data_IF_385822141101
#
_entry.id   IF_385822141101
#
_cell.length_a   1.000
_cell.length_b   1.000
_cell.length_c   1.000
_cell.angle_alpha   90.00
_cell.angle_beta   90.00
_cell.angle_gamma   90.00
#
_symmetry.space_group_name_H-M   'P 1'
#
loop_
_entity.id
_entity.type
_entity.pdbx_description
1 polymer ?
#
# COMPACT_ATOMS: atom_id res chain seq x y z
N UNK A 1 -45.05 34.99 -4.61
CA UNK A 1 -45.62 34.59 -6.11
C UNK A 1 -44.65 33.60 -6.32
N UNK A 2 -44.97 32.09 -6.92
CA UNK A 2 -43.86 31.30 -7.20
C UNK A 2 -43.55 31.21 -8.37
N UNK A 3 -42.62 31.10 -9.02
CA UNK A 3 -41.80 30.82 -9.93
C UNK A 3 -40.99 29.08 -9.96
N UNK A 4 -41.24 28.20 -10.36
CA UNK A 4 -40.65 27.10 -10.88
C UNK A 4 -40.09 26.98 -12.10
N UNK A 5 -38.88 26.40 -12.34
CA UNK A 5 -38.68 26.00 -13.34
C UNK A 5 -37.71 24.51 -13.57
N UNK A 6 -38.80 23.72 -14.18
CA UNK A 6 -38.54 22.21 -14.34
C UNK A 6 -38.05 22.08 -16.12
N UNK A 7 -37.03 22.00 -16.05
CA UNK A 7 -37.16 21.04 -17.46
C UNK A 7 -35.65 19.89 -17.33
N UNK A 8 -35.84 19.10 -18.11
CA UNK A 8 -36.17 17.51 -18.33
C UNK A 8 -35.21 16.46 -18.31
N UNK A 9 -35.79 15.17 -17.75
CA UNK A 9 -34.72 13.68 -17.92
C UNK A 9 -34.31 13.76 -19.71
N UNK A 10 -33.19 12.99 -19.23
CA UNK A 10 -32.97 12.29 -20.63
C UNK A 10 -32.73 10.88 -19.94
N UNK A 11 -33.13 9.72 -20.20
CA UNK A 11 -32.66 8.65 -19.72
C UNK A 11 -31.77 7.85 -20.69
N UNK A 12 -30.75 7.57 -20.64
CA UNK A 12 -30.19 6.51 -21.60
C UNK A 12 -30.16 5.29 -20.70
N UNK A 13 -30.23 4.04 -21.63
CA UNK A 13 -30.56 2.90 -20.98
C UNK A 13 -29.74 2.15 -21.97
N UNK A 14 -28.89 0.75 -21.41
CA UNK A 14 -28.20 -0.28 -21.85
C UNK A 14 -26.50 -0.18 -22.34
N UNK A 15 -26.11 -1.07 -22.42
CA UNK A 15 -25.64 -2.53 -22.61
C UNK A 15 -24.40 -2.93 -21.40
N UNK A 16 -24.81 -4.13 -21.21
CA UNK A 16 -24.51 -5.31 -20.65
C UNK A 16 -23.46 -6.38 -21.50
N UNK A 17 -21.82 -6.29 -21.17
CA UNK A 17 -21.54 -7.55 -21.48
C UNK A 17 -19.84 -7.46 -21.19
N UNK A 18 -19.20 -8.36 -20.18
CA UNK A 18 -17.57 -8.41 -20.42
C UNK A 18 -17.35 -9.74 -19.36
N UNK A 19 -16.97 -10.29 -20.41
CA UNK A 19 -16.91 -11.73 -20.70
C UNK A 19 -15.86 -12.14 -19.76
N UNK A 20 -16.13 -13.11 -18.94
CA UNK A 20 -15.28 -13.77 -17.58
C UNK A 20 -14.58 -14.97 -18.51
N UNK A 21 -13.64 -14.74 -19.05
CA UNK A 21 -12.32 -15.87 -19.34
C UNK A 21 -11.94 -16.83 -18.16
N UNK A 22 -12.77 -17.71 -17.49
CA UNK A 22 -12.28 -18.55 -16.85
C UNK A 22 -11.08 -19.19 -16.80
N UNK A 23 -10.13 -19.60 -16.58
CA UNK A 23 -9.34 -20.64 -16.93
C UNK A 23 -9.49 -21.86 -16.29
N UNK A 24 -10.33 -22.95 -16.78
CA UNK A 24 -10.61 -24.31 -16.01
C UNK A 24 -9.37 -25.24 -17.27
N UNK A 25 -8.47 -25.30 -15.65
CA UNK A 25 -7.15 -26.31 -15.81
C UNK A 25 -7.10 -27.69 -14.58
N UNK A 26 -7.57 -28.04 -14.84
CA UNK A 26 -7.41 -29.57 -14.51
C UNK A 26 -8.86 -30.82 -15.19
N UNK A 27 -7.61 -32.38 -15.25
CA UNK A 27 -7.31 -33.18 -15.34
C UNK A 27 -6.56 -33.52 -16.34
N UNK A 28 -5.97 -34.87 -14.98
CA UNK A 28 -5.77 -36.46 -15.16
C UNK A 28 -4.91 -37.17 -16.48
N UNK A 29 -4.01 -37.48 -16.18
CA UNK A 29 -3.42 -38.61 -17.04
C UNK A 29 -4.43 -39.64 -17.89
N UNK A 30 -3.77 -40.13 -19.11
CA UNK A 30 -3.28 -41.75 -19.07
C UNK A 30 -2.37 -42.03 -20.23
N UNK A 31 -2.10 -42.65 -20.27
CA UNK A 31 -0.78 -43.75 -21.02
C UNK A 31 -0.87 -43.82 -22.87
N UNK A 32 -0.17 -44.49 -23.44
CA UNK A 32 -0.36 -44.99 -24.64
C UNK A 32 1.09 -44.40 -25.66
N UNK A 33 1.85 -45.48 -25.93
CA UNK A 33 3.14 -46.25 -26.67
C UNK A 33 3.49 -44.90 -27.91
N UNK A 34 4.44 -45.39 -28.16
CA UNK A 34 5.49 -44.49 -29.18
C UNK A 34 5.37 -45.06 -30.50
N UNK A 35 6.07 -45.06 -31.49
CA UNK A 35 8.48 -45.17 -31.74
C UNK A 35 9.28 -44.11 -32.54
N UNK A 36 10.24 -44.16 -32.00
CA UNK A 36 11.23 -43.44 -32.73
C UNK A 36 12.05 -42.20 -32.95
N UNK A 37 13.03 -42.29 -33.11
CA UNK A 37 14.46 -42.47 -33.29
C UNK A 37 15.57 -41.69 -32.71
N UNK A 38 16.75 -41.83 -32.45
CA UNK A 38 17.64 -41.14 -32.19
C UNK A 38 18.86 -40.54 -30.92
N UNK A 39 19.70 -41.06 -30.16
CA UNK A 39 20.67 -40.60 -29.80
C UNK A 39 21.05 -39.46 -28.86
N UNK A 40 20.99 -39.51 -27.82
CA UNK A 40 22.92 -39.59 -27.15
C UNK A 40 22.74 -39.76 -25.89
N UNK A 41 23.95 -41.11 -25.52
CA UNK A 41 24.19 -41.66 -24.57
C UNK A 41 25.24 -40.85 -23.48
N UNK A 42 24.28 -40.64 -22.12
CA UNK A 42 25.24 -40.00 -21.15
C UNK A 42 24.77 -41.00 -19.78
N UNK A 43 25.87 -41.27 -19.01
CA UNK A 43 26.29 -42.22 -17.83
C UNK A 43 25.35 -42.08 -16.21
N UNK A 44 24.22 -42.52 -15.78
CA UNK A 44 23.94 -42.38 -14.64
C UNK A 44 24.72 -41.71 -13.42
N UNK A 45 24.27 -41.52 -12.27
CA UNK A 45 24.74 -41.46 -11.14
C UNK A 45 23.74 -41.09 -9.77
N UNK A 46 23.16 -41.70 -8.83
CA UNK A 46 22.01 -41.47 -7.86
C UNK A 46 22.93 -41.08 -6.81
N UNK A 47 22.05 -39.88 -6.91
CA UNK A 47 22.26 -38.88 -5.36
C UNK A 47 21.27 -38.27 -5.07
N UNK A 48 20.50 -39.08 -3.64
CA UNK A 48 19.46 -38.38 -2.81
C UNK A 48 19.64 -37.24 -2.71
N UNK A 49 18.89 -36.10 -2.67
CA UNK A 49 17.56 -35.29 -1.31
C UNK A 49 16.71 -34.49 -1.61
N UNK A 50 15.41 -35.06 -1.27
CA UNK A 50 14.11 -33.92 -1.14
C UNK A 50 15.06 -32.73 -0.72
N UNK A 51 14.51 -31.31 -0.98
CA UNK A 51 14.83 -30.22 -0.46
C UNK A 51 13.21 -29.60 -0.84
N UNK A 52 12.50 -28.91 0.80
CA UNK A 52 11.17 -28.83 0.53
C UNK A 52 11.72 -27.18 0.46
N UNK A 53 11.22 -26.74 -0.34
CA UNK A 53 11.53 -25.22 -0.69
C UNK A 53 9.87 -24.51 0.14
N UNK A 54 10.32 -24.06 1.52
CA UNK A 54 9.71 -23.66 2.47
C UNK A 54 9.58 -21.87 2.29
N UNK A 55 8.02 -22.10 1.65
CA UNK A 55 8.10 -20.28 1.07
C UNK A 55 8.67 -19.32 2.60
N UNK A 56 9.43 -19.21 2.59
CA UNK A 56 9.91 -17.80 3.42
C UNK A 56 8.79 -16.71 3.53
N UNK A 57 7.45 -16.20 3.37
CA UNK A 57 6.73 -15.04 3.48
C UNK A 57 7.48 -14.37 4.37
N UNK A 58 8.66 -13.68 4.11
CA UNK A 58 8.55 -12.94 5.40
C UNK A 58 7.30 -11.69 5.51
N UNK A 59 7.00 -12.29 6.60
CA UNK A 59 5.44 -11.00 7.16
C UNK A 59 6.83 -10.22 7.39
N UNK A 60 6.06 -8.89 7.09
CA UNK A 60 7.08 -7.42 7.85
C UNK A 60 6.49 -7.41 9.50
N UNK A 61 8.16 -7.40 10.24
CA UNK A 61 7.48 -7.71 11.15
C UNK A 61 6.94 -5.96 11.92
N UNK A 62 5.91 -6.26 12.05
CA UNK A 62 4.76 -5.13 12.37
C UNK A 62 5.26 -5.09 13.92
N UNK A 63 6.73 -4.26 14.60
CA UNK A 63 6.87 -4.27 15.65
C UNK A 63 6.44 -3.33 15.67
N UNK A 64 4.96 -3.48 16.58
CA UNK A 64 4.46 -2.11 17.13
C UNK A 64 5.20 -0.93 17.83
N UNK A 65 5.91 -0.12 17.36
CA UNK A 65 6.41 1.24 18.12
C UNK A 65 5.43 2.26 19.15
N UNK A 66 5.74 1.68 20.29
CA UNK A 66 4.97 2.21 21.20
C UNK A 66 6.23 3.37 21.09
N UNK A 67 5.45 4.62 20.37
CA UNK A 67 6.25 5.89 20.17
C UNK A 67 6.28 6.19 18.97
N UNK A 68 5.38 7.03 18.12
CA UNK A 68 5.44 7.53 17.06
C UNK A 68 5.26 8.85 17.18
N UNK A 69 6.34 9.48 16.60
CA UNK A 69 7.31 9.82 17.01
C UNK A 69 8.00 11.23 16.80
N UNK A 70 9.14 11.67 17.32
CA UNK A 70 9.93 12.65 16.67
C UNK A 70 11.11 12.33 16.62
N UNK A 71 11.42 11.39 17.09
CA UNK A 71 13.00 10.93 17.17
C UNK A 71 13.67 10.37 15.71
N UNK A 72 14.69 11.32 15.18
CA UNK A 72 15.63 10.77 14.09
C UNK A 72 15.81 9.59 13.98
N UNK A 73 15.61 8.95 12.82
CA UNK A 73 16.27 7.58 12.33
C UNK A 73 17.76 7.27 13.16
N UNK A 74 18.44 6.34 13.96
CA UNK A 74 19.54 6.41 14.60
C UNK A 74 20.66 6.81 14.02
N UNK A 75 21.57 7.46 14.05
CA UNK A 75 22.60 7.64 13.39
C UNK A 75 23.04 5.97 12.72
N UNK A 76 23.01 6.18 11.65
CA UNK A 76 23.70 5.23 11.00
C UNK A 76 22.37 4.44 10.08
N UNK A 77 21.10 4.62 10.74
CA UNK A 77 20.11 3.33 10.21
C UNK A 77 19.49 4.17 8.86
N UNK A 78 19.53 2.95 7.58
CA UNK A 78 18.92 3.53 6.94
C UNK A 78 17.34 4.14 6.73
N UNK A 79 16.98 4.93 6.86
CA UNK A 79 15.58 5.79 6.44
C UNK A 79 14.96 5.14 4.81
N UNK A 80 13.88 4.24 4.58
CA UNK A 80 13.29 3.71 3.90
C UNK A 80 13.51 4.92 2.63
N UNK A 81 13.43 4.33 1.13
CA UNK A 81 13.17 4.88 -0.10
C UNK A 81 11.67 5.60 0.10
N UNK A 82 11.53 6.55 -0.83
CA UNK A 82 10.34 7.23 -0.81
C UNK A 82 9.07 6.46 -0.96
N UNK A 83 9.61 5.66 -2.02
CA UNK A 83 8.58 4.54 -2.78
C UNK A 83 8.21 3.34 -2.13
N UNK A 84 8.81 2.99 -0.74
CA UNK A 84 8.72 1.79 0.09
C UNK A 84 7.53 2.29 1.36
N UNK A 85 8.20 3.63 1.99
CA UNK A 85 7.12 4.54 2.82
C UNK A 85 6.03 4.41 2.01
N UNK A 86 6.14 4.70 0.66
CA UNK A 86 4.67 5.02 0.13
C UNK A 86 3.62 3.84 0.14
N UNK A 87 4.53 2.50 -0.16
CA UNK A 87 3.49 1.75 -0.53
C UNK A 87 3.28 1.31 1.50
N UNK A 88 4.04 1.46 2.05
CA UNK A 88 3.59 0.91 3.56
C UNK A 88 2.18 1.87 3.98
N UNK A 89 2.46 3.27 3.56
CA UNK A 89 1.43 4.41 3.83
C UNK A 89 -0.41 3.56 3.16
N UNK A 90 0.17 3.03 1.65
CA UNK A 90 -0.91 2.63 0.83
C UNK A 90 -1.34 1.24 1.12
N UNK A 91 -0.89 0.77 2.16
CA UNK A 91 -1.72 -0.44 2.64
C UNK A 91 -2.76 -0.44 3.96
N UNK A 92 -2.95 1.67 4.04
CA UNK A 92 -3.79 1.64 5.20
C UNK A 92 -5.25 1.95 4.40
N UNK A 93 -5.70 1.87 3.04
CA UNK A 93 -6.49 2.27 2.91
C UNK A 93 -7.51 1.37 2.54
N UNK A 94 -7.84 0.03 2.98
CA UNK A 94 -8.75 -0.15 3.31
C UNK A 94 -9.01 -0.53 4.74
N UNK A 95 -7.97 -0.09 5.68
CA UNK A 95 -8.73 0.30 7.27
C UNK A 95 -9.32 1.53 7.35
N UNK A 96 -9.78 1.33 8.32
CA UNK A 96 -11.01 2.32 8.99
C UNK A 96 -11.05 2.49 10.24
N UNK A 97 -11.99 3.50 10.81
CA UNK A 97 -12.74 3.21 12.21
C UNK A 97 -13.93 2.82 12.15
N UNK A 98 -14.16 2.44 10.67
CA UNK A 98 -15.50 1.83 10.41
C UNK A 98 -15.73 0.25 11.72
N UNK A 99 -14.58 -0.24 11.53
CA UNK A 99 -14.73 -1.69 12.34
C UNK A 99 -14.30 -1.75 14.18
N UNK A 100 -15.32 -2.18 14.70
CA UNK A 100 -15.44 -2.19 16.06
C UNK A 100 -14.32 -2.23 16.53
N UNK A 101 -13.16 -1.78 17.75
CA UNK A 101 -12.35 -1.93 18.32
C UNK A 101 -10.82 -1.74 17.34
N UNK A 102 -11.20 -1.52 16.12
CA UNK A 102 -9.88 -1.47 15.48
C UNK A 102 -9.06 -0.16 15.20
N UNK A 103 -9.89 1.02 15.34
CA UNK A 103 -9.84 2.40 15.40
C UNK A 103 -9.11 2.94 15.88
N UNK A 104 -8.16 2.91 17.04
CA UNK A 104 -7.22 3.13 17.51
C UNK A 104 -5.38 2.71 17.35
N UNK A 105 -5.69 1.12 16.91
CA UNK A 105 -4.86 0.92 15.74
C UNK A 105 -4.59 1.42 14.41
N UNK A 106 -6.10 1.60 13.87
CA UNK A 106 -5.66 2.00 12.47
C UNK A 106 -5.26 3.69 12.60
N UNK A 107 -5.55 4.57 13.80
CA UNK A 107 -4.98 5.95 13.83
C UNK A 107 -3.63 6.05 13.87
N UNK A 108 -3.38 4.96 14.73
CA UNK A 108 -1.66 5.13 15.50
C UNK A 108 -1.14 5.07 13.92
N UNK A 109 -1.23 4.08 13.30
CA UNK A 109 -0.66 3.18 12.07
C UNK A 109 -0.50 4.00 11.08
N UNK A 110 -1.70 5.00 10.98
CA UNK A 110 -2.10 5.92 10.09
C UNK A 110 -0.88 6.78 10.00
N UNK A 111 -0.82 7.61 11.76
CA UNK A 111 -0.07 8.69 12.06
C UNK A 111 1.38 8.38 11.53
N UNK A 112 1.71 6.85 11.86
CA UNK A 112 3.04 5.90 11.64
C UNK A 112 3.61 6.60 9.94
N UNK A 113 2.59 5.92 9.37
CA UNK A 113 3.02 6.22 8.12
C UNK A 113 3.39 7.27 7.32
N UNK A 114 2.40 8.20 7.86
CA UNK A 114 2.61 9.56 7.66
C UNK A 114 3.92 10.32 7.92
N UNK A 115 4.30 9.96 8.87
CA UNK A 115 6.18 10.96 9.29
C UNK A 115 6.60 10.20 8.78
N UNK A 116 6.71 8.89 8.69
CA UNK A 116 7.72 7.58 8.10
C UNK A 116 7.95 8.23 6.48
N UNK A 117 6.85 8.44 5.83
CA UNK A 117 6.72 8.93 4.11
C UNK A 117 7.68 10.19 4.51
N UNK A 118 7.27 11.18 5.05
CA UNK A 118 7.63 12.89 5.52
C UNK A 118 8.87 12.54 5.83
N UNK A 119 9.94 11.58 6.38
CA UNK A 119 11.29 11.43 6.82
C UNK A 119 11.66 10.83 5.28
N UNK A 120 11.16 10.40 4.72
CA UNK A 120 11.90 9.47 3.71
C UNK A 120 11.47 10.42 2.39
N UNK A 121 10.83 11.39 2.09
CA UNK A 121 11.03 12.92 1.42
C UNK A 121 11.90 13.90 1.44
N UNK A 122 12.20 13.42 3.30
CA UNK A 122 13.31 15.16 3.75
C UNK A 122 14.90 13.95 3.03
N UNK A 123 14.75 12.94 3.38
CA UNK A 123 15.94 11.96 3.27
C UNK A 123 16.44 11.93 1.72
N UNK A 124 15.41 11.89 1.05
CA UNK A 124 15.55 11.49 -0.59
C UNK A 124 16.60 12.43 -1.45
N UNK A 125 17.21 11.89 -1.99
CA UNK A 125 18.18 13.20 -3.37
C UNK A 125 17.24 14.00 -4.13
N UNK A 126 16.08 13.66 -4.27
CA UNK A 126 15.46 14.59 -4.63
C UNK A 126 15.27 16.21 -3.94
N UNK A 127 15.53 15.99 -2.76
CA UNK A 127 15.36 17.23 -1.85
C UNK A 127 14.16 17.06 -1.75
N UNK A 128 13.73 18.56 -0.54
CA UNK A 128 13.06 18.71 0.25
C UNK A 128 11.54 19.83 -1.04
N UNK A 129 12.84 20.56 -1.72
CA UNK A 129 12.28 21.41 -3.10
C UNK A 129 11.03 20.47 -3.48
N UNK A 130 11.04 19.30 -3.93
CA UNK A 130 10.36 18.67 -4.64
C UNK A 130 9.38 17.70 -4.04
N UNK A 131 9.33 17.23 -2.84
CA UNK A 131 8.04 17.14 -2.20
C UNK A 131 7.32 18.18 -1.00
N UNK A 132 7.73 19.03 -1.50
CA UNK A 132 7.12 20.92 -0.94
C UNK A 132 5.91 20.25 -0.35
N UNK A 133 5.11 19.92 -1.25
CA UNK A 133 3.56 20.32 -0.88
C UNK A 133 2.85 18.93 -0.19
N UNK A 134 3.01 17.64 -0.42
CA UNK A 134 3.36 16.64 0.66
C UNK A 134 3.72 16.85 2.09
N UNK A 135 5.37 17.72 2.01
CA UNK A 135 5.64 17.59 3.52
C UNK A 135 4.68 18.98 4.05
N UNK A 136 4.31 19.65 3.23
CA UNK A 136 3.72 21.21 3.93
C UNK A 136 1.78 19.95 4.44
N UNK A 137 1.52 19.31 3.94
CA UNK A 137 0.28 18.66 4.80
C UNK A 137 0.52 17.88 5.83
N UNK A 138 1.86 16.71 5.57
CA UNK A 138 2.03 16.79 6.83
C UNK A 138 2.46 17.32 8.04
N UNK A 139 3.42 18.30 7.62
CA UNK A 139 3.44 19.61 9.01
C UNK A 139 2.13 20.12 9.01
N UNK A 140 1.40 20.39 8.81
CA UNK A 140 -0.12 21.14 8.96
C UNK A 140 -1.06 20.34 9.75
N UNK A 141 -0.92 18.66 9.33
CA UNK A 141 -1.48 17.83 10.33
C UNK A 141 -0.91 17.59 11.75
N UNK A 142 0.92 17.36 11.50
CA UNK A 142 1.43 17.62 12.65
C UNK A 142 1.24 18.97 14.11
N UNK A 143 1.37 20.13 13.19
CA UNK A 143 0.84 20.86 13.61
C UNK A 143 -0.60 21.41 14.62
N UNK A 144 -1.36 20.88 13.83
CA UNK A 144 -3.18 20.65 14.48
C UNK A 144 -2.64 19.33 15.90
N UNK A 145 -2.32 18.54 15.37
CA UNK A 145 -2.32 17.40 16.59
C UNK A 145 -1.53 18.03 18.27
N UNK A 146 -0.62 19.11 17.88
CA UNK A 146 0.17 19.75 18.65
C UNK A 146 1.06 18.99 19.30
N UNK A 147 1.68 17.94 19.09
CA UNK A 147 2.46 17.14 20.16
C UNK A 147 1.27 15.65 20.73
N UNK A 148 0.18 15.78 21.08
CA UNK A 148 -0.64 15.11 21.66
C UNK A 148 -1.11 14.02 20.78
N UNK A 149 -0.55 12.65 20.94
CA UNK A 149 -1.13 11.73 20.14
C UNK A 149 -2.01 10.51 20.72
N UNK A 150 -2.18 11.15 21.76
CA UNK A 150 -3.25 9.95 22.44
C UNK A 150 -4.27 10.20 21.82
N UNK A 151 -4.99 8.08 22.04
CA UNK A 151 -6.29 8.30 21.00
C UNK A 151 -7.00 9.06 20.89
N UNK A 152 -7.49 9.61 21.51
CA UNK A 152 -8.94 10.89 22.16
C UNK A 152 -8.48 11.86 20.87
N UNK A 153 -6.98 12.28 21.30
CA UNK A 153 -6.55 13.60 19.95
C UNK A 153 -6.59 12.99 18.25
N UNK A 154 -5.81 11.54 18.48
CA UNK A 154 -5.86 11.15 17.19
C UNK A 154 -7.39 11.13 16.43
N UNK A 155 -8.33 10.68 17.14
CA UNK A 155 -9.42 10.46 17.01
C UNK A 155 -10.54 11.54 16.79
N UNK A 156 -10.14 12.51 17.55
CA UNK A 156 -10.59 14.02 17.01
C UNK A 156 -10.23 14.38 15.75
N UNK A 157 -8.65 14.61 15.69
CA UNK A 157 -8.19 14.94 14.43
C UNK A 157 -8.30 13.71 13.56
N UNK A 158 -9.60 12.86 13.05
CA UNK A 158 -9.09 11.51 12.47
C UNK A 158 -9.61 12.01 10.78
N UNK A 159 -10.59 12.99 10.64
CA UNK A 159 -10.85 13.07 9.30
C UNK A 159 -9.46 14.52 8.76
N UNK A 160 -8.63 15.10 9.34
CA UNK A 160 -7.88 15.30 9.15
C UNK A 160 -6.25 14.50 8.89
N UNK A 161 -6.25 13.32 9.62
CA UNK A 161 -5.04 12.58 9.18
C UNK A 161 -5.64 11.41 7.90
N UNK A 162 -6.83 11.36 7.59
CA UNK A 162 -7.18 10.63 6.67
C UNK A 162 -7.09 11.26 5.65
N UNK A 163 -7.43 12.65 5.58
CA UNK A 163 -7.33 13.67 4.38
C UNK A 163 -6.24 13.82 4.01
N UNK A 164 -5.17 14.33 4.99
CA UNK A 164 -3.34 14.30 4.64
C UNK A 164 -3.01 12.80 3.78
N UNK A 165 -3.54 11.98 4.14
CA UNK A 165 -3.02 10.55 3.46
C UNK A 165 -3.72 10.90 2.50
N UNK A 166 -5.21 11.11 1.85
CA UNK A 166 -5.53 11.36 0.40
C UNK A 166 -4.99 12.15 -0.42
N UNK A 167 -4.94 13.55 0.39
CA UNK A 167 -3.93 14.18 -0.55
C UNK A 167 -2.42 13.69 -1.16
N UNK A 168 -2.04 13.23 0.03
CA UNK A 168 -0.41 12.76 -0.65
C UNK A 168 -0.61 11.38 -1.71
N UNK A 169 -1.53 10.39 -1.61
CA UNK A 169 -1.90 9.56 -2.56
C UNK A 169 -2.21 10.44 -3.84
N UNK A 170 -3.31 10.95 -3.68
CA UNK A 170 -3.26 11.69 -5.18
C UNK A 170 -2.26 12.36 -5.79
N UNK A 171 -1.82 12.78 -5.19
CA UNK A 171 -0.16 14.08 -5.38
C UNK A 171 0.79 12.86 -5.74
N UNK A 172 0.87 12.23 -5.39
CA UNK A 172 1.79 10.60 -5.48
C UNK A 172 1.61 10.38 -6.63
N UNK A 173 0.19 9.98 -7.00
CA UNK A 173 0.03 8.83 -8.14
C UNK A 173 -0.15 10.08 -9.40
N UNK A 174 -0.12 11.77 -9.39
CA UNK A 174 0.11 11.83 -10.34
C UNK A 174 1.58 11.99 -10.65
N UNK A 175 2.34 11.88 -9.95
CA UNK A 175 3.81 11.93 -10.46
C UNK A 175 4.51 10.48 -10.45
N UNK A 176 4.08 9.79 -11.16
CA UNK A 176 4.66 8.31 -10.39
C UNK A 176 6.42 8.03 -10.42
N UNK A 177 6.74 8.89 -11.28
CA UNK A 177 8.58 9.01 -11.71
C UNK A 177 9.02 9.45 -10.62
N UNK A 178 8.26 10.41 -9.78
CA UNK A 178 8.71 11.31 -8.53
C UNK A 178 8.91 9.93 -6.98
N UNK A 179 8.70 9.23 -7.19
CA UNK A 179 9.01 8.12 -6.37
C UNK A 179 9.20 6.85 -6.59
N UNK A 180 9.21 6.29 -7.46
CA UNK A 180 9.39 5.27 -8.11
C UNK A 180 11.00 5.13 -8.30
#
# INVERSE_FOLDING_TARGET
MRQTQLIPGVAVVLLAAALATGCSGGHSAEAGSGPSDSSVTATPTPGSTAAKMIGSSSTPSTAASNGYPTTPAAPGAAVPQVRDAFAVLQATYNDSCGTPGNCQYFLNRLLTNLDDLGNSMKASPKGTAHFRQPLAWIGQMQTALDGDFTFDNLHKHQSLLVTTRDKINTWMQSYPDDYR
#
